data_IF_641637912538
#
_entry.id   IF_641637912538
#
_cell.length_a   1.000
_cell.length_b   1.000
_cell.length_c   1.000
_cell.angle_alpha   90.00
_cell.angle_beta   90.00
_cell.angle_gamma   90.00
#
_symmetry.space_group_name_H-M   'P 1'
#
loop_
_entity.id
_entity.type
_entity.pdbx_description
1 polymer ?
#
# COMPACT_ATOMS: atom_id res chain seq x y z
N UNK A 1 26.91 21.02 -0.08
CA UNK A 1 25.98 20.72 0.69
C UNK A 1 24.46 21.67 0.25
N UNK A 2 23.76 21.72 -0.67
CA UNK A 2 23.42 22.99 -1.29
C UNK A 2 21.38 22.85 -0.68
N UNK A 3 21.56 22.55 0.54
CA UNK A 3 20.47 21.88 1.62
C UNK A 3 20.29 23.33 2.30
N UNK A 4 19.97 24.67 2.50
CA UNK A 4 20.16 25.48 3.32
C UNK A 4 18.89 25.14 4.75
N UNK A 5 18.33 24.80 4.59
CA UNK A 5 17.53 23.81 5.59
C UNK A 5 18.06 23.02 7.23
N UNK A 6 19.03 22.00 6.24
CA UNK A 6 20.23 21.34 7.16
C UNK A 6 21.07 22.10 8.10
N UNK A 7 20.61 21.93 9.25
CA UNK A 7 21.72 22.92 10.96
C UNK A 7 22.39 21.45 10.98
N UNK A 8 23.72 22.55 11.39
CA UNK A 8 24.99 21.50 12.34
C UNK A 8 24.46 21.46 13.88
N UNK A 9 24.56 20.55 14.55
CA UNK A 9 25.15 19.20 14.27
C UNK A 9 24.63 17.76 13.56
N UNK A 10 23.30 18.06 13.93
CA UNK A 10 22.91 16.78 13.12
C UNK A 10 22.92 15.81 12.11
N UNK A 11 23.50 16.92 10.67
CA UNK A 11 23.65 15.93 9.54
C UNK A 11 25.16 15.32 9.63
N UNK A 12 26.07 16.01 10.54
CA UNK A 12 27.32 15.29 10.48
C UNK A 12 27.46 14.42 11.32
N UNK A 13 26.67 13.74 11.89
CA UNK A 13 26.55 12.68 12.72
C UNK A 13 26.96 11.27 12.27
N UNK A 14 27.98 10.60 12.36
CA UNK A 14 27.65 9.25 11.59
C UNK A 14 26.73 8.45 11.91
N UNK A 15 25.80 7.91 10.60
CA UNK A 15 25.04 7.26 10.25
C UNK A 15 23.52 8.39 10.18
N UNK A 16 23.82 9.99 9.91
CA UNK A 16 22.92 10.37 9.46
C UNK A 16 22.50 9.80 8.08
N UNK A 17 21.46 9.76 7.54
CA UNK A 17 20.95 9.47 6.15
C UNK A 17 20.19 10.68 5.73
N UNK A 18 20.39 11.17 4.44
CA UNK A 18 19.42 12.49 4.44
C UNK A 18 18.28 11.70 3.32
N UNK A 19 17.49 11.37 4.20
CA UNK A 19 15.62 10.57 3.82
C UNK A 19 15.42 11.31 2.90
N UNK A 20 15.13 12.32 3.08
CA UNK A 20 15.15 13.39 1.77
C UNK A 20 15.41 13.32 0.17
N UNK A 21 16.69 12.87 -0.03
CA UNK A 21 17.86 12.82 -1.23
C UNK A 21 17.27 11.19 -1.58
N UNK A 22 16.84 10.28 -0.81
CA UNK A 22 16.71 9.31 -1.24
C UNK A 22 15.14 8.80 -1.05
N UNK A 23 14.23 9.43 -1.09
CA UNK A 23 13.23 9.85 -1.58
C UNK A 23 12.52 9.91 -3.26
N UNK A 24 12.06 8.57 -4.03
CA UNK A 24 12.34 8.23 -4.93
C UNK A 24 10.54 9.30 -5.13
N UNK A 25 10.19 10.32 -6.47
CA UNK A 25 9.86 11.31 -6.42
C UNK A 25 8.84 10.64 -7.45
N UNK A 26 9.14 9.43 -7.63
CA UNK A 26 7.92 8.52 -8.84
C UNK A 26 7.35 7.92 -8.31
N UNK A 27 7.92 7.30 -7.13
CA UNK A 27 7.28 5.90 -6.30
C UNK A 27 5.81 6.26 -5.86
N UNK A 28 4.70 5.32 -5.73
CA UNK A 28 3.80 5.52 -5.05
C UNK A 28 4.28 5.38 -3.54
N UNK A 29 4.90 4.74 -3.47
CA UNK A 29 5.94 4.88 -1.72
C UNK A 29 7.42 5.62 -1.75
N UNK A 30 6.95 6.88 -2.50
CA UNK A 30 8.71 7.53 -2.06
C UNK A 30 9.83 7.28 -0.93
N UNK A 31 9.43 6.77 0.36
CA UNK A 31 9.68 6.86 1.61
C UNK A 31 9.98 5.32 1.69
N UNK A 32 10.11 4.95 1.35
CA UNK A 32 10.44 2.64 1.21
C UNK A 32 8.79 2.23 2.86
N UNK A 33 8.13 2.99 2.77
CA UNK A 33 7.12 2.81 3.80
C UNK A 33 6.14 4.26 4.17
N UNK A 34 5.26 3.48 4.58
CA UNK A 34 4.14 4.83 5.27
C UNK A 34 4.52 5.16 6.47
N UNK A 35 4.39 6.61 6.53
CA UNK A 35 5.08 7.24 7.85
C UNK A 35 4.52 7.60 8.81
N UNK A 36 4.67 6.69 10.39
CA UNK A 36 4.14 6.73 11.33
C UNK A 36 2.96 8.24 11.63
N UNK A 37 3.39 9.45 11.23
CA UNK A 37 2.63 10.36 11.22
C UNK A 37 1.18 10.61 9.80
N UNK A 38 1.62 9.91 8.59
CA UNK A 38 1.12 10.05 7.17
C UNK A 38 -0.41 9.78 7.19
N UNK A 39 -0.92 9.32 8.36
CA UNK A 39 -2.17 8.75 8.20
C UNK A 39 -3.20 10.26 9.24
N UNK A 40 -2.10 10.61 10.04
CA UNK A 40 -2.73 11.82 10.41
C UNK A 40 -2.88 12.98 9.39
N UNK A 41 -1.67 13.39 8.78
CA UNK A 41 -1.53 14.11 8.27
C UNK A 41 -2.38 14.00 6.84
N UNK A 42 -2.65 12.97 6.40
CA UNK A 42 -3.78 12.63 5.28
C UNK A 42 -4.86 12.84 5.69
N UNK A 43 -6.00 13.01 7.33
CA UNK A 43 -7.10 13.07 7.70
C UNK A 43 -7.10 14.70 8.02
N UNK A 44 -6.00 15.09 8.45
CA UNK A 44 -6.00 16.89 8.45
C UNK A 44 -6.25 17.32 6.98
N UNK A 45 -5.84 17.01 5.86
CA UNK A 45 -6.04 17.32 4.49
C UNK A 45 -6.79 17.25 4.18
N UNK A 46 -7.72 16.03 4.11
CA UNK A 46 -9.00 15.59 3.60
C UNK A 46 -10.29 16.17 4.31
N UNK A 47 -9.74 16.52 5.58
CA UNK A 47 -11.17 17.46 6.38
C UNK A 47 -11.13 18.90 6.06
N UNK A 48 -9.65 19.59 5.34
CA UNK A 48 -10.21 20.90 4.78
C UNK A 48 -11.39 21.01 4.20
N UNK A 49 -12.28 22.35 4.27
CA UNK A 49 -13.17 23.12 3.59
C UNK A 49 -12.52 22.71 2.07
N UNK A 50 -11.04 23.38 1.90
CA UNK A 50 -10.99 23.94 0.44
C UNK A 50 -10.62 22.68 -0.44
N UNK A 51 -9.94 21.66 0.18
CA UNK A 51 -9.95 20.21 -0.33
C UNK A 51 -10.65 19.03 -0.79
N UNK A 52 -12.23 19.73 0.37
CA UNK A 52 -13.05 19.00 0.27
C UNK A 52 -14.03 19.78 -1.19
N UNK A 53 -14.54 20.84 -1.60
CA UNK A 53 -14.35 21.68 -2.53
C UNK A 53 -14.27 21.38 -3.84
N UNK A 54 -12.68 21.48 -4.20
CA UNK A 54 -11.59 20.91 -4.85
C UNK A 54 -11.72 19.10 -5.08
N UNK A 55 -12.51 18.30 -4.52
CA UNK A 55 -12.76 17.30 -4.59
C UNK A 55 -14.13 17.03 -5.17
N UNK A 56 -14.85 18.21 -4.75
CA UNK A 56 -16.66 17.49 -4.75
C UNK A 56 -17.08 16.49 -4.11
N UNK A 57 -16.96 16.46 -2.84
CA UNK A 57 -16.88 15.96 -1.77
C UNK A 57 -18.50 16.74 -0.89
N UNK A 58 -18.51 17.75 -1.03
CA UNK A 58 -19.73 18.18 0.27
C UNK A 58 -20.65 17.96 0.05
N UNK A 59 -21.31 18.04 1.13
CA UNK A 59 -22.78 17.60 1.53
C UNK A 59 -23.50 19.06 1.47
N UNK A 60 -24.00 19.84 0.86
CA UNK A 60 -24.67 21.00 1.52
C UNK A 60 -25.70 20.90 1.39
N UNK A 61 -26.36 19.58 1.84
CA UNK A 61 -27.57 19.59 2.23
C UNK A 61 -27.41 18.79 3.65
N UNK A 62 -26.67 19.16 3.88
CA UNK A 62 -25.79 18.25 5.60
C UNK A 62 -25.12 18.93 5.98
N UNK A 63 -24.75 20.47 6.05
CA UNK A 63 -24.02 21.32 6.16
C UNK A 63 -23.06 21.50 5.64
N UNK A 64 -22.70 20.68 4.55
CA UNK A 64 -21.63 21.15 3.78
C UNK A 64 -20.42 20.63 4.05
N UNK A 65 -19.54 20.25 4.74
CA UNK A 65 -18.18 19.18 5.43
C UNK A 65 -19.35 17.82 5.79
N UNK A 66 -18.40 17.13 4.84
CA UNK A 66 -17.87 15.44 5.49
C UNK A 66 -16.91 15.26 5.86
N UNK A 67 -17.00 14.38 7.55
CA UNK A 67 -16.02 14.26 7.92
C UNK A 67 -15.59 13.26 7.81
N UNK A 68 -13.92 12.90 7.07
CA UNK A 68 -13.34 11.93 6.45
C UNK A 68 -12.20 11.51 7.65
N UNK A 69 -12.35 9.78 7.84
CA UNK A 69 -11.53 9.47 8.78
C UNK A 69 -11.37 7.61 7.63
N UNK A 70 -10.06 7.72 7.52
CA UNK A 70 -9.28 6.50 6.94
C UNK A 70 -9.83 5.03 7.04
N UNK A 71 -10.27 4.78 8.23
CA UNK A 71 -10.83 3.77 8.42
C UNK A 71 -12.78 3.67 8.97
N UNK A 72 -13.87 2.81 8.81
CA UNK A 72 -15.03 3.12 9.21
C UNK A 72 -15.06 1.89 10.49
N UNK A 73 -15.15 2.07 11.82
CA UNK A 73 -15.44 0.97 12.25
C UNK A 73 -16.51 0.77 12.64
N UNK A 74 -17.47 1.01 12.28
CA UNK A 74 -18.99 0.43 11.84
C UNK A 74 -18.92 -0.75 10.92
N UNK A 75 -18.59 0.02 9.48
CA UNK A 75 -18.42 -1.17 8.32
C UNK A 75 -17.11 -2.13 8.73
N UNK A 76 -15.84 -2.07 9.66
CA UNK A 76 -15.25 -3.24 9.88
C UNK A 76 -15.72 -4.38 10.91
N UNK A 77 -16.57 -3.42 11.94
CA UNK A 77 -17.52 -4.24 13.10
C UNK A 77 -18.71 -5.15 12.53
N UNK A 78 -19.51 -4.26 11.26
CA UNK A 78 -20.09 -5.28 10.55
C UNK A 78 -20.00 -5.93 9.38
N UNK A 79 -18.77 -6.05 9.00
CA UNK A 79 -18.35 -6.85 7.94
C UNK A 79 -18.01 -8.72 8.24
N UNK A 80 -18.94 -9.35 7.81
CA UNK A 80 -18.86 -10.98 7.64
C UNK A 80 -18.07 -11.39 6.82
N UNK A 81 -16.81 -12.19 7.88
CA UNK A 81 -16.31 -13.12 6.69
C UNK A 81 -16.94 -14.22 5.71
N UNK A 82 -16.82 -14.19 4.55
CA UNK A 82 -17.61 -15.12 3.52
C UNK A 82 -16.55 -16.36 3.26
N UNK A 83 -15.04 -15.95 3.24
CA UNK A 83 -14.25 -16.72 2.38
C UNK A 83 -12.96 -16.43 3.24
N UNK A 84 -12.09 -17.75 3.40
CA UNK A 84 -11.13 -17.61 4.03
C UNK A 84 -10.02 -18.01 3.69
N UNK A 85 -10.46 -18.71 2.45
CA UNK A 85 -9.33 -19.27 1.36
C UNK A 85 -10.14 -18.67 -0.14
N UNK A 86 -8.34 -18.02 -0.64
CA UNK A 86 -8.94 -17.31 -2.06
C UNK A 86 -8.24 -18.30 -3.03
N UNK A 87 -7.96 -19.39 -3.10
CA UNK A 87 -7.12 -20.44 -3.83
C UNK A 87 -8.80 -20.78 -4.92
N UNK A 88 -9.99 -21.10 -4.69
CA UNK A 88 -11.01 -21.24 -5.32
C UNK A 88 -11.84 -20.50 -6.26
N UNK A 89 -10.98 -18.77 -6.26
CA UNK A 89 -11.14 -17.85 -7.02
C UNK A 89 -9.88 -17.75 -8.16
N UNK A 90 -8.80 -18.19 -7.69
CA UNK A 90 -7.38 -18.22 -8.24
C UNK A 90 -7.72 -19.68 -9.26
N UNK A 91 -8.26 -20.41 -9.01
CA UNK A 91 -8.53 -21.46 -9.63
C UNK A 91 -9.64 -21.26 -10.84
N UNK A 92 -10.70 -20.57 -10.62
CA UNK A 92 -11.67 -20.27 -11.59
C UNK A 92 -10.97 -19.12 -12.56
N UNK A 93 -9.96 -18.15 -12.28
CA UNK A 93 -9.21 -17.92 -13.24
C UNK A 93 -8.38 -18.27 -13.81
N UNK A 94 -7.71 -19.06 -13.67
CA UNK A 94 -6.94 -20.37 -14.30
C UNK A 94 -7.67 -21.19 -15.13
N UNK A 95 -8.18 -21.78 -14.85
CA UNK A 95 -9.08 -22.80 -15.71
C UNK A 95 -10.27 -21.68 -16.67
N UNK A 96 -10.56 -20.82 -16.48
CA UNK A 96 -11.63 -20.23 -17.41
C UNK A 96 -11.19 -19.05 -18.23
N UNK A 97 -9.44 -18.57 -17.93
CA UNK A 97 -8.93 -17.80 -18.65
C UNK A 97 -8.39 -17.98 -19.84
N UNK A 98 -9.22 -17.22 -21.11
CA UNK A 98 -9.09 -17.81 -22.93
C UNK A 98 -7.82 -16.76 -23.26
N UNK A 99 -7.35 -15.87 -22.90
CA UNK A 99 -6.83 -14.73 -23.09
C UNK A 99 -5.31 -14.72 -21.94
N UNK A 100 -4.15 -13.54 -22.78
CA UNK A 100 -3.04 -13.69 -21.74
C UNK A 100 -3.42 -12.97 -20.54
N UNK A 101 -4.30 -13.37 -19.68
CA UNK A 101 -3.70 -12.92 -18.10
C UNK A 101 -2.83 -12.36 -17.75
N UNK A 102 -2.16 -11.39 -16.75
CA UNK A 102 -1.53 -11.09 -16.06
C UNK A 102 -1.80 -10.64 -15.01
N UNK A 103 -1.01 -11.41 -13.44
CA UNK A 103 -1.59 -10.33 -11.82
C UNK A 103 -0.38 -11.09 -11.71
N UNK A 104 -0.35 -9.67 -10.61
CA UNK A 104 1.00 -9.31 -9.81
C UNK A 104 0.25 -9.58 -8.48
N UNK A 105 1.54 -10.59 -7.64
CA UNK A 105 1.02 -10.55 -6.47
C UNK A 105 2.33 -9.96 -5.67
N UNK A 106 2.38 -8.95 -4.36
CA UNK A 106 3.84 -8.38 -3.65
C UNK A 106 3.54 -7.90 -2.55
N UNK A 107 4.36 -8.38 -1.83
CA UNK A 107 3.89 -7.81 0.20
C UNK A 107 5.43 -7.46 0.08
N UNK A 108 5.26 -6.21 1.52
CA UNK A 108 6.43 -6.17 1.81
C UNK A 108 7.37 -6.78 2.81
N UNK A 109 8.55 -6.94 2.77
CA UNK A 109 9.21 -7.79 3.37
C UNK A 109 8.98 -7.44 5.20
N UNK A 110 8.71 -6.73 5.71
CA UNK A 110 8.69 -6.17 6.93
C UNK A 110 7.19 -6.03 7.43
N UNK A 111 6.19 -6.95 6.38
CA UNK A 111 4.70 -6.77 6.83
C UNK A 111 4.53 -7.80 8.08
N UNK A 112 3.99 -7.54 9.09
CA UNK A 112 3.92 -8.45 9.88
C UNK A 112 2.23 -9.31 9.92
N UNK A 113 1.31 -8.15 9.35
CA UNK A 113 -0.11 -8.35 8.86
C UNK A 113 -1.21 -9.19 7.78
N UNK A 114 0.25 -9.28 6.74
CA UNK A 114 -0.25 -10.25 5.59
C UNK A 114 1.62 -10.31 5.32
N UNK A 115 2.36 -10.94 6.16
CA UNK A 115 3.42 -11.48 5.68
C UNK A 115 3.87 -11.58 4.12
N UNK A 116 4.99 -11.83 3.86
CA UNK A 116 5.41 -12.67 2.38
C UNK A 116 5.50 -13.62 2.67
N UNK A 117 6.13 -14.24 3.66
CA UNK A 117 6.14 -15.81 3.59
C UNK A 117 4.71 -16.64 3.37
N UNK A 118 3.56 -16.19 3.94
CA UNK A 118 2.26 -16.53 3.91
C UNK A 118 2.19 -16.59 2.25
N UNK A 119 1.86 -15.29 2.08
CA UNK A 119 1.70 -15.21 0.32
C UNK A 119 3.01 -16.25 -0.97
N UNK A 120 4.33 -16.00 -0.20
CA UNK A 120 4.81 -17.31 -1.05
C UNK A 120 4.52 -18.24 -1.36
N UNK A 121 3.97 -18.96 0.22
CA UNK A 121 3.75 -20.09 0.50
C UNK A 121 2.26 -20.66 -0.42
N UNK A 122 1.51 -19.66 -0.56
CA UNK A 122 0.32 -19.53 -1.51
C UNK A 122 0.56 -19.47 -2.89
N UNK A 123 1.13 -18.93 -3.34
CA UNK A 123 1.33 -18.84 -4.74
C UNK A 123 2.35 -20.10 -5.43
N UNK A 124 3.37 -20.52 -4.57
CA UNK A 124 4.26 -21.74 -4.79
C UNK A 124 3.63 -23.49 -4.91
N UNK A 125 2.32 -23.01 -4.20
CA UNK A 125 1.36 -23.51 -3.72
C UNK A 125 0.44 -24.36 -5.02
N UNK A 126 -0.50 -22.48 -5.84
CA UNK A 126 -0.90 -22.87 -6.94
C UNK A 126 -0.02 -22.65 -7.95
N UNK A 127 1.26 -22.28 -8.34
CA UNK A 127 2.18 -22.84 -9.28
C UNK A 127 2.35 -24.25 -9.16
N UNK A 128 2.85 -25.06 -8.65
CA UNK A 128 2.72 -26.27 -8.45
C UNK A 128 1.75 -26.64 -8.97
N UNK A 129 0.17 -26.79 -8.40
CA UNK A 129 -0.87 -27.13 -8.92
C UNK A 129 -1.08 -26.78 -10.22
N UNK A 130 -1.23 -26.32 -11.24
CA UNK A 130 -0.78 -25.56 -12.60
C UNK A 130 0.49 -26.28 -13.65
N UNK A 131 1.63 -26.58 -13.06
CA UNK A 131 2.38 -26.69 -13.66
C UNK A 131 2.95 -25.74 -14.10
N UNK A 132 3.12 -24.31 -13.37
CA UNK A 132 3.98 -22.81 -13.53
C UNK A 132 4.98 -22.66 -13.81
N UNK A 133 5.52 -22.40 -14.90
CA UNK A 133 7.45 -22.04 -15.36
C UNK A 133 7.81 -21.17 -14.12
N UNK A 134 8.49 -21.02 -13.43
CA UNK A 134 9.64 -20.30 -13.43
C UNK A 134 10.27 -19.40 -14.48
N UNK A 135 9.57 -18.30 -14.97
CA UNK A 135 10.73 -17.06 -15.40
C UNK A 135 12.09 -16.70 -15.34
N UNK A 136 11.75 -16.15 -14.04
CA UNK A 136 12.71 -15.27 -13.21
C UNK A 136 12.74 -15.77 -11.42
N UNK A 137 14.34 -16.29 -11.63
CA UNK A 137 14.76 -16.45 -9.63
C UNK A 137 14.04 -14.79 -8.87
N UNK A 138 14.04 -15.46 -7.79
CA UNK A 138 13.34 -14.58 -6.84
C UNK A 138 14.61 -13.50 -6.66
N UNK A 139 14.46 -12.28 -6.96
CA UNK A 139 15.43 -11.16 -6.79
C UNK A 139 14.61 -10.28 -5.89
N UNK A 140 15.99 -9.63 -4.62
CA UNK A 140 14.99 -8.55 -3.67
C UNK A 140 15.10 -7.02 -5.16
N UNK A 141 13.72 -7.01 -4.59
CA UNK A 141 13.49 -5.43 -5.84
C UNK A 141 14.58 -3.98 -5.35
N UNK A 142 15.43 -4.05 -5.98
CA UNK A 142 16.29 -3.29 -6.08
C UNK A 142 16.18 -1.60 -7.26
#
# INVERSE_FOLDING_TARGET
NDRPELVKPYYAKKGFVDQARIVSHESSDPQDGQFCWGQIALGSYLNLPATQAALHVRQPAQGGIVKWNSCSVEVGGNFVWEYFDMRPFFDQILEKVTTRFKFLIYNGDIDTTANFISAQTFIERLASDYGMKIQNEYKAWK
#
